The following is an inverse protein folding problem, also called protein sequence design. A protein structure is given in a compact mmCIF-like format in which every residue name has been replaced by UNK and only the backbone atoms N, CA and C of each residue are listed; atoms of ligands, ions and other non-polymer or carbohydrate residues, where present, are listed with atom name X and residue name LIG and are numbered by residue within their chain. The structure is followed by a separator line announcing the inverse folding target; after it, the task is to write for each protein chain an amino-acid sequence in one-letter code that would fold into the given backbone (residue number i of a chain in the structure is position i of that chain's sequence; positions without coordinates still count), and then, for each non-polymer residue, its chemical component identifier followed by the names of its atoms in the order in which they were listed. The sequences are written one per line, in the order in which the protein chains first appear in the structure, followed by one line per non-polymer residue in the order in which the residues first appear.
data_IF_595758768576
#
_entry.id   IF_595758768576
#
_cell.length_a   1.000
_cell.length_b   1.000
_cell.length_c   1.000
_cell.angle_alpha   90.00
_cell.angle_beta   90.00
_cell.angle_gamma   90.00
#
_symmetry.space_group_name_H-M   'P 1'
#
loop_
_entity.id
_entity.type
_entity.pdbx_description
1 polymer ?
#
# COMPACT_ATOMS: atom_id res chain seq x y z
N UNK A 1 -7.83 1.27 1.59
CA UNK A 1 -7.28 -0.05 2.02
C UNK A 1 -6.75 1.19 3.83
N UNK A 2 -6.85 -0.30 4.53
CA UNK A 2 -6.73 -0.12 5.76
C UNK A 2 -5.90 -1.55 6.12
N UNK A 3 -4.42 -1.52 6.36
CA UNK A 3 -3.35 -1.98 7.50
C UNK A 3 -3.22 -2.23 8.59
N UNK A 4 -3.01 -3.32 9.43
CA UNK A 4 -3.06 -3.26 10.95
C UNK A 4 -2.24 -4.26 11.31
N UNK A 5 -0.81 -3.91 11.67
CA UNK A 5 0.22 -4.80 12.34
C UNK A 5 -0.46 -5.52 13.21
N UNK A 6 0.32 -7.01 13.25
CA UNK A 6 -0.38 -8.15 13.91
C UNK A 6 0.81 -8.65 14.46
N UNK A 7 1.01 -9.36 15.87
CA UNK A 7 1.90 -9.83 16.54
C UNK A 7 1.63 -11.14 17.26
N UNK A 8 1.92 -12.14 17.22
CA UNK A 8 1.52 -13.47 17.99
C UNK A 8 2.62 -13.73 19.21
N UNK A 9 2.00 -13.99 20.62
CA UNK A 9 2.54 -14.51 21.45
C UNK A 9 2.47 -15.69 22.37
N UNK A 10 3.28 -16.22 22.85
CA UNK A 10 2.70 -17.71 23.52
C UNK A 10 1.43 -17.39 24.58
N UNK A 11 0.87 -18.74 25.46
CA UNK A 11 -0.26 -18.22 26.07
C UNK A 11 0.17 -17.70 27.29
N UNK A 12 -0.86 -16.91 27.91
CA UNK A 12 -0.22 -16.18 29.02
C UNK A 12 0.12 -14.81 28.96
N UNK A 13 0.74 -14.33 27.93
CA UNK A 13 1.33 -13.08 27.29
C UNK A 13 0.08 -12.58 26.30
N UNK A 14 0.19 -11.26 26.31
CA UNK A 14 -0.47 -10.19 25.94
C UNK A 14 0.56 -9.33 24.53
N UNK A 15 0.17 -8.49 23.61
CA UNK A 15 1.18 -8.17 22.77
C UNK A 15 0.61 -6.28 23.74
N UNK A 16 1.88 -5.81 23.59
CA UNK A 16 1.80 -4.18 23.67
C UNK A 16 2.35 -3.75 22.44
N UNK A 17 1.75 -2.83 21.97
CA UNK A 17 2.20 -1.89 20.82
C UNK A 17 2.59 -0.75 21.17
N UNK A 18 4.42 -0.01 20.45
CA UNK A 18 4.80 1.08 20.51
C UNK A 18 4.97 1.54 19.21
N UNK A 19 5.15 3.57 19.23
CA UNK A 19 5.84 3.51 18.10
C UNK A 19 7.13 3.82 17.97
N UNK A 20 8.00 3.25 19.19
CA UNK A 20 9.68 3.60 19.30
C UNK A 20 10.50 2.36 18.98
N UNK A 21 11.18 1.90 19.28
CA UNK A 21 11.91 0.79 19.31
C UNK A 21 12.29 0.78 21.05
N UNK A 22 12.72 1.48 21.94
CA UNK A 22 13.02 2.29 23.28
C UNK A 22 12.59 3.29 23.48
N UNK A 23 11.49 3.03 24.54
CA UNK A 23 10.86 4.27 25.19
C UNK A 23 9.71 4.31 24.31
N UNK A 24 9.11 5.52 23.85
CA UNK A 24 8.22 6.28 23.39
C UNK A 24 6.54 5.60 24.11
N UNK A 25 5.33 6.05 23.31
CA UNK A 25 3.95 6.12 23.79
C UNK A 25 3.75 4.89 23.32
N UNK A 26 2.49 4.32 23.74
CA UNK A 26 1.33 2.94 23.64
C UNK A 26 0.72 3.19 22.39
N UNK A 27 0.53 2.03 21.62
CA UNK A 27 -0.16 2.58 20.58
C UNK A 27 -1.47 1.22 20.58
N UNK A 28 -2.87 1.90 20.87
CA UNK A 28 -3.60 0.85 21.19
C UNK A 28 -4.24 0.37 19.67
N UNK A 29 -4.08 1.24 18.67
CA UNK A 29 -4.27 0.73 16.93
C UNK A 29 -3.71 1.32 16.49
N UNK A 30 -2.35 -0.11 16.08
CA UNK A 30 -1.26 -0.16 15.03
C UNK A 30 -1.39 0.35 14.03
N UNK A 31 -2.41 1.21 12.76
CA UNK A 31 -2.82 0.76 11.72
C UNK A 31 -2.58 2.09 10.66
N UNK A 32 -2.31 1.86 9.58
CA UNK A 32 -2.16 2.66 8.64
C UNK A 32 -3.05 2.64 7.80
N UNK A 33 -4.11 3.95 7.02
CA UNK A 33 -4.81 4.04 6.27
C UNK A 33 -4.62 5.06 5.07
N UNK A 34 -3.37 5.32 5.09
CA UNK A 34 -3.17 6.43 4.18
C UNK A 34 -1.56 5.61 3.29
N UNK A 35 -1.23 6.83 2.21
CA UNK A 35 -0.02 6.43 1.52
C UNK A 35 1.31 6.60 2.65
N UNK A 36 2.35 5.97 2.15
CA UNK A 36 3.40 5.88 3.52
C UNK A 36 3.96 4.68 3.70
N UNK A 37 4.69 4.73 5.11
CA UNK A 37 5.25 4.01 5.78
C UNK A 37 5.43 4.38 7.05
N UNK A 38 4.78 3.47 7.95
CA UNK A 38 4.90 3.07 9.26
C UNK A 38 5.62 2.28 10.15
N UNK A 39 5.97 2.05 10.72
CA UNK A 39 6.70 1.46 11.62
C UNK A 39 6.22 0.60 12.95
N UNK A 40 5.72 0.01 13.07
CA UNK A 40 5.10 0.09 15.08
C UNK A 40 5.93 -1.39 15.74
N UNK A 41 6.37 -1.31 16.99
CA UNK A 41 7.09 -2.52 17.84
C UNK A 41 6.28 -3.11 18.93
N UNK A 42 6.26 -4.28 18.21
CA UNK A 42 5.48 -5.45 19.25
C UNK A 42 6.65 -5.75 20.81
N UNK A 43 6.05 -5.55 21.74
CA UNK A 43 6.45 -6.46 22.90
C UNK A 43 5.68 -7.33 23.47
N UNK A 44 6.15 -8.02 24.33
CA UNK A 44 5.51 -9.38 24.53
C UNK A 44 4.90 -9.24 26.06
N UNK A 45 4.23 -9.12 26.66
CA UNK A 45 4.26 -9.11 28.15
C UNK A 45 3.92 -9.98 28.47
N UNK A 46 4.08 -10.66 29.52
CA UNK A 46 3.76 -11.74 31.03
C UNK A 46 2.15 -10.93 31.73
N UNK A 47 1.16 -11.76 31.62
CA UNK A 47 0.11 -10.78 32.41
C UNK A 47 0.07 -11.25 33.92
N UNK A 48 0.25 -10.45 35.01
CA UNK A 48 0.36 -10.31 36.32
C UNK A 48 1.68 -10.46 36.79
N UNK A 49 2.68 -10.62 35.91
CA UNK A 49 3.78 -10.23 36.77
C UNK A 49 5.05 -9.64 36.40
N UNK A 50 4.74 -8.84 34.97
CA UNK A 50 5.58 -7.41 34.45
C UNK A 50 7.08 -7.95 33.75
N UNK A 51 6.91 -9.56 33.61
CA UNK A 51 7.92 -9.74 33.12
C UNK A 51 7.71 -9.38 30.99
N UNK A 52 8.86 -8.31 30.66
CA UNK A 52 8.56 -7.90 29.15
C UNK A 52 9.63 -8.27 28.17
N UNK A 53 9.22 -8.67 27.08
CA UNK A 53 10.08 -8.65 26.36
C UNK A 53 11.45 -7.73 26.29
N UNK A 54 12.63 -8.36 26.25
CA UNK A 54 13.57 -7.44 25.94
C UNK A 54 14.31 -6.60 25.30
N UNK A 55 13.77 -6.44 24.24
CA UNK A 55 13.59 -5.84 22.83
C UNK A 55 12.47 -6.54 22.16
N UNK A 56 11.84 -5.11 21.75
CA UNK A 56 10.61 -5.20 20.50
C UNK A 56 10.82 -5.68 19.22
N UNK A 57 9.63 -6.62 18.04
CA UNK A 57 9.78 -6.45 17.24
C UNK A 57 9.33 -5.75 16.23
N UNK A 58 9.92 -5.03 15.38
CA UNK A 58 9.34 -3.78 14.30
C UNK A 58 8.38 -4.73 13.09
N UNK A 59 7.26 -4.05 12.98
CA UNK A 59 6.39 -4.50 12.12
C UNK A 59 6.45 -3.12 11.65
N UNK A 60 6.36 -3.28 10.42
CA UNK A 60 6.46 -1.99 9.21
C UNK A 60 5.28 -2.32 7.93
N UNK A 61 3.93 -1.38 7.94
CA UNK A 61 2.95 -1.34 7.05
C UNK A 61 3.45 0.04 6.33
N UNK A 62 3.04 -0.39 5.02
CA UNK A 62 3.66 0.23 3.95
C UNK A 62 2.44 0.10 2.84
N UNK A 63 1.73 1.33 2.74
CA UNK A 63 0.92 1.62 1.60
C UNK A 63 1.27 2.66 0.14
N UNK A 64 1.08 2.10 -0.92
CA UNK A 64 2.01 2.72 -2.09
C UNK A 64 0.38 3.05 -3.04
N UNK A 65 1.20 4.49 -3.57
CA UNK A 65 -0.13 5.45 -4.00
C UNK A 65 -0.68 4.44 -5.31
N UNK A 66 -1.46 4.65 -5.90
CA UNK A 66 -2.09 4.16 -6.99
C UNK A 66 -1.65 4.91 -8.30
N UNK A 67 -0.98 3.93 -9.19
CA UNK A 67 -0.32 4.93 -10.56
C UNK A 67 -1.78 5.81 -11.02
N UNK A 68 -1.10 7.24 -11.62
CA UNK A 68 -2.51 8.17 -12.50
C UNK A 68 -2.57 7.16 -13.54
N UNK A 69 -4.22 7.67 -13.93
CA UNK A 69 -4.40 6.94 -15.12
C UNK A 69 -3.70 7.59 -16.25
N UNK A 70 -4.04 6.47 -17.46
CA UNK A 70 -3.06 7.16 -18.26
C UNK A 70 -4.79 8.47 -18.91
N UNK A 71 -3.31 9.33 -19.65
CA UNK A 71 -4.27 10.86 -20.69
C UNK A 71 -4.47 10.31 -21.76
N UNK A 72 -5.76 10.12 -22.16
CA UNK A 72 -6.04 9.84 -23.70
C UNK A 72 -5.61 10.75 -24.62
N UNK A 73 -4.91 10.35 -25.73
CA UNK A 73 -4.91 11.41 -26.71
C UNK A 73 -5.59 11.72 -27.14
N UNK A 74 -7.43 11.53 -27.15
CA UNK A 74 -8.50 11.92 -27.68
C UNK A 74 -8.85 10.61 -28.60
N UNK A 75 -10.34 11.15 -29.40
CA UNK A 75 -10.79 10.42 -30.13
C UNK A 75 -10.62 10.95 -31.56
N UNK A 76 -10.03 9.85 -32.67
CA UNK A 76 -9.68 10.16 -33.90
C UNK A 76 -10.79 10.14 -34.88
N UNK A 77 -11.24 10.77 -35.83
CA UNK A 77 -11.87 10.74 -37.13
C UNK A 77 -11.26 11.32 -37.83
N UNK A 78 -11.60 10.62 -38.73
CA UNK A 78 -11.05 11.19 -40.38
C UNK A 78 -11.90 10.52 -41.40
N UNK A 79 -11.76 11.37 -42.96
CA UNK A 79 -12.55 11.44 -43.95
C UNK A 79 -11.96 10.05 -44.75
N UNK A 80 -12.39 9.09 -45.13
CA UNK A 80 -11.83 8.19 -45.84
C UNK A 80 -11.02 8.60 -47.18
N UNK A 81 -9.73 7.66 -47.33
CA UNK A 81 -9.04 8.29 -48.80
C UNK A 81 -8.04 7.04 -48.97
N UNK A 82 -7.99 7.25 -50.84
CA UNK A 82 -6.90 5.78 -50.87
C UNK A 82 -5.85 6.36 -51.46
N UNK A 83 -5.03 5.43 -51.05
CA UNK A 83 -4.96 3.89 -50.04
C UNK A 83 -5.67 5.00 -48.17
N UNK A 84 -6.31 3.35 -48.23
CA UNK A 84 -7.29 3.56 -46.80
C UNK A 84 -6.13 4.02 -45.51
N UNK A 85 -6.39 5.02 -44.70
CA UNK A 85 -5.22 5.72 -43.76
C UNK A 85 -5.42 4.87 -42.38
N UNK A 86 -4.51 4.58 -41.93
CA UNK A 86 -4.56 4.31 -40.42
C UNK A 86 -4.50 4.57 -39.07
N UNK A 87 -5.39 4.53 -38.41
CA UNK A 87 -5.84 5.32 -37.40
C UNK A 87 -5.25 4.36 -36.48
N UNK A 88 -4.42 4.86 -35.44
CA UNK A 88 -3.75 5.01 -33.99
C UNK A 88 -3.85 5.31 -33.11
N UNK A 89 -4.58 4.92 -31.74
CA UNK A 89 -4.77 5.05 -30.73
C UNK A 89 -3.66 5.27 -29.64
N UNK A 90 -3.30 6.97 -28.86
CA UNK A 90 -2.23 6.73 -28.01
C UNK A 90 -3.34 7.20 -26.95
N UNK A 91 -1.80 7.05 -25.85
CA UNK A 91 -2.22 7.42 -24.66
C UNK A 91 -0.89 7.34 -23.84
N UNK A 92 -0.89 8.35 -22.72
CA UNK A 92 0.20 8.70 -22.10
C UNK A 92 0.05 8.35 -20.46
N UNK A 93 1.37 7.81 -20.07
CA UNK A 93 1.71 7.24 -18.32
C UNK A 93 2.51 8.15 -17.80
N UNK A 94 2.46 8.50 -16.51
CA UNK A 94 3.86 9.08 -15.78
C UNK A 94 5.23 7.73 -16.32
N UNK A 95 6.07 8.54 -15.96
CA UNK A 95 7.09 7.90 -15.91
C UNK A 95 7.40 6.24 -15.34
N UNK A 96 8.15 4.80 -15.95
CA UNK A 96 7.74 3.69 -15.28
C UNK A 96 6.67 3.07 -15.39
N UNK A 97 5.91 3.77 -15.71
CA UNK A 97 4.29 2.68 -16.32
C UNK A 97 4.69 2.28 -17.82
N UNK A 98 3.37 1.35 -18.35
CA UNK A 98 3.30 1.15 -19.46
C UNK A 98 1.99 0.97 -19.67
N UNK A 99 1.21 1.44 -20.90
CA UNK A 99 -0.15 1.05 -21.46
C UNK A 99 -0.50 -0.27 -21.58
N UNK A 100 -1.53 -0.79 -21.04
CA UNK A 100 -2.18 -1.79 -21.86
C UNK A 100 -3.02 -1.57 -22.19
N UNK A 101 -3.72 -2.06 -23.67
CA UNK A 101 -4.91 -1.71 -24.21
C UNK A 101 -5.71 -2.95 -24.19
N UNK A 102 -7.44 -2.48 -24.42
CA UNK A 102 -8.16 -3.48 -24.15
C UNK A 102 -9.22 -2.67 -25.48
N UNK A 103 -9.96 -3.56 -25.89
CA UNK A 103 -11.23 -3.31 -27.16
C UNK A 103 -12.46 -3.21 -26.22
N UNK A 104 -12.31 -3.64 -24.97
CA UNK A 104 -13.84 -3.59 -24.46
C UNK A 104 -13.64 -2.90 -23.30
N UNK A 105 -14.66 -2.04 -22.80
CA UNK A 105 -14.23 -1.18 -21.79
C UNK A 105 -14.40 -1.65 -20.17
N UNK A 106 -14.70 -2.95 -19.60
CA UNK A 106 -14.57 -4.06 -18.81
C UNK A 106 -14.46 -5.29 -19.16
N UNK A 107 -13.21 -6.25 -18.92
CA UNK A 107 -13.39 -7.24 -18.95
C UNK A 107 -14.46 -8.18 -19.06
#
# INVERSE_FOLDING_TARGET
QTLTATATVPGGQAVVWYDAATGGSVVSSPTLNSVGSITYYAQANVDGNGCISLTRTPVTLTITDAPDAPVSGGDQTECEASPIQTLTATATVPGGQAVVWYTAATG
#
